data_IF_967275933257
#
_entry.id   IF_967275933257
#
_cell.length_a   1.000
_cell.length_b   1.000
_cell.length_c   1.000
_cell.angle_alpha   90.00
_cell.angle_beta   90.00
_cell.angle_gamma   90.00
#
_symmetry.space_group_name_H-M   'P 1'
#
loop_
_entity.id
_entity.type
_entity.pdbx_description
1 polymer ?
#
# COMPACT_ATOMS: atom_id res chain seq x y z
N UNK A 1 -9.70 11.01 8.34
CA UNK A 1 -9.16 9.99 8.50
C UNK A 1 -8.67 9.10 7.59
N UNK A 2 -7.57 8.41 7.86
CA UNK A 2 -7.56 7.51 6.33
C UNK A 2 -7.63 5.91 7.27
N UNK A 3 -8.40 5.25 6.45
CA UNK A 3 -9.08 3.80 7.39
C UNK A 3 -8.34 2.97 6.56
N UNK A 4 -8.43 1.77 7.20
CA UNK A 4 -7.83 0.96 6.21
C UNK A 4 -7.94 -0.56 7.36
N UNK A 5 -7.61 -0.85 8.65
CA UNK A 5 -8.37 -1.28 9.63
C UNK A 5 -9.54 -2.07 9.74
N UNK A 6 -10.62 -1.40 9.29
CA UNK A 6 -11.78 -1.97 9.69
C UNK A 6 -12.57 -1.64 11.01
N UNK A 7 -13.07 -3.08 10.80
CA UNK A 7 -13.81 -3.46 12.06
C UNK A 7 -13.19 -3.20 13.52
N UNK A 8 -13.07 -3.30 14.00
CA UNK A 8 -11.56 -3.19 15.52
C UNK A 8 -11.53 -1.65 15.86
N UNK A 9 -11.56 -0.34 14.46
CA UNK A 9 -11.12 0.96 14.88
C UNK A 9 -11.99 1.80 14.32
N UNK A 10 -12.71 1.91 13.18
CA UNK A 10 -13.81 2.39 12.54
C UNK A 10 -14.50 3.30 13.57
N UNK A 11 -15.39 2.68 15.03
CA UNK A 11 -16.30 3.45 15.94
C UNK A 11 -15.70 4.25 16.39
N UNK A 12 -13.65 4.35 16.79
CA UNK A 12 -12.65 5.16 17.12
C UNK A 12 -12.66 6.68 16.19
N UNK A 13 -12.61 6.29 14.57
CA UNK A 13 -12.21 6.83 13.89
C UNK A 13 -13.60 7.70 12.95
N UNK A 14 -14.62 7.48 13.37
CA UNK A 14 -15.82 8.05 12.68
C UNK A 14 -16.29 9.33 14.35
N UNK A 15 -15.47 8.67 15.28
CA UNK A 15 -15.58 9.84 16.65
C UNK A 15 -14.19 11.05 16.75
N UNK A 16 -13.56 10.74 15.99
CA UNK A 16 -12.12 11.17 16.57
C UNK A 16 -12.33 12.47 15.05
N UNK A 17 -12.88 12.11 13.93
CA UNK A 17 -12.93 12.92 12.53
C UNK A 17 -13.48 13.96 12.80
N UNK A 18 -13.02 15.78 12.45
CA UNK A 18 -13.43 16.86 12.86
C UNK A 18 -14.57 17.11 12.06
N UNK A 19 -15.66 18.11 12.34
CA UNK A 19 -16.97 18.27 12.12
C UNK A 19 -16.62 18.51 10.44
N UNK A 20 -17.64 18.06 9.67
CA UNK A 20 -17.05 18.42 8.51
C UNK A 20 -16.21 17.29 7.46
N UNK A 21 -15.26 16.39 8.79
CA UNK A 21 -14.24 16.07 7.82
C UNK A 21 -15.16 14.66 7.52
N UNK A 22 -14.04 13.69 6.28
CA UNK A 22 -14.00 12.88 5.62
C UNK A 22 -13.09 11.56 6.18
N UNK A 23 -14.17 10.00 6.35
CA UNK A 23 -13.26 9.24 6.70
C UNK A 23 -13.09 8.17 5.52
N UNK A 24 -12.43 8.20 5.10
CA UNK A 24 -11.90 7.28 3.87
C UNK A 24 -11.63 6.13 3.74
N UNK A 25 -11.75 4.91 3.26
CA UNK A 25 -11.37 3.54 3.33
C UNK A 25 -11.25 2.48 2.31
N UNK A 26 -10.32 1.86 2.21
CA UNK A 26 -10.32 0.71 1.18
C UNK A 26 -9.82 -0.41 1.38
N UNK A 27 -10.49 -0.86 2.75
CA UNK A 27 -9.50 -2.21 3.60
C UNK A 27 -10.82 -2.40 4.71
N UNK A 28 -10.57 -3.49 5.23
CA UNK A 28 -10.75 -3.90 6.81
C UNK A 28 -9.99 -5.07 7.66
N UNK A 29 -8.87 -4.90 7.26
CA UNK A 29 -8.19 -5.74 7.90
C UNK A 29 -8.29 -6.77 9.17
N UNK A 30 -9.16 -5.94 10.24
CA UNK A 30 -9.28 -6.71 11.10
C UNK A 30 -10.80 -6.97 11.23
N UNK A 31 -11.82 -7.04 10.12
CA UNK A 31 -13.27 -7.05 10.05
C UNK A 31 -14.15 -6.69 9.09
N UNK A 32 -15.17 -6.89 8.75
CA UNK A 32 -16.29 -6.21 7.86
C UNK A 32 -17.18 -5.68 8.44
N UNK A 33 -17.84 -6.10 9.36
CA UNK A 33 -18.52 -5.89 10.69
C UNK A 33 -19.07 -4.36 10.68
N UNK A 34 -18.73 -3.46 9.99
CA UNK A 34 -18.86 -1.87 10.52
C UNK A 34 -19.45 -1.74 11.73
N UNK A 35 -19.28 -0.55 12.54
CA UNK A 35 -20.08 0.05 12.92
C UNK A 35 -19.87 1.32 13.87
N UNK A 36 -20.81 2.26 14.09
CA UNK A 36 -20.27 3.38 14.94
C UNK A 36 -21.52 3.93 15.15
N UNK A 37 -21.56 4.94 15.76
CA UNK A 37 -22.18 6.21 16.50
C UNK A 37 -23.09 7.20 15.70
N UNK A 38 -23.96 6.63 15.26
CA UNK A 38 -24.26 7.43 14.01
C UNK A 38 -24.76 8.81 14.67
N UNK A 39 -24.99 9.21 15.81
CA UNK A 39 -25.08 10.71 16.19
C UNK A 39 -23.67 11.56 15.91
N UNK A 40 -22.47 11.09 15.71
CA UNK A 40 -21.19 11.58 15.79
C UNK A 40 -20.76 12.09 14.52
N UNK A 41 -21.62 11.02 13.53
CA UNK A 41 -21.68 11.39 12.17
C UNK A 41 -22.34 12.66 11.43
N UNK A 42 -23.66 12.40 12.31
CA UNK A 42 -25.06 12.81 11.68
C UNK A 42 -24.99 14.33 12.46
N UNK A 43 -24.42 14.78 13.28
CA UNK A 43 -24.71 15.71 14.64
C UNK A 43 -23.51 17.20 13.92
N UNK A 44 -22.48 16.22 13.85
CA UNK A 44 -21.37 16.99 12.85
C UNK A 44 -21.05 16.72 11.65
N UNK A 45 -22.09 16.20 10.45
CA UNK A 45 -22.28 16.32 9.15
C UNK A 45 -20.79 15.35 8.64
N UNK A 46 -20.52 14.48 8.93
CA UNK A 46 -18.81 13.60 8.66
C UNK A 46 -19.54 13.16 7.35
N UNK A 47 -18.29 12.90 6.08
CA UNK A 47 -18.67 12.02 5.39
C UNK A 47 -17.79 10.58 5.67
N UNK A 48 -18.45 9.31 5.42
CA UNK A 48 -18.18 8.19 5.47
C UNK A 48 -18.04 7.50 3.36
N UNK A 49 -16.69 7.67 3.25
CA UNK A 49 -16.50 7.72 1.82
C UNK A 49 -15.50 6.30 1.93
N UNK A 50 -16.42 5.18 0.89
CA UNK A 50 -15.64 4.09 0.84
C UNK A 50 -14.60 4.26 -0.38
N UNK A 51 -13.50 3.74 -0.85
CA UNK A 51 -12.67 4.03 -1.99
C UNK A 51 -12.12 2.76 -2.08
N UNK A 52 -11.79 2.53 -3.38
CA UNK A 52 -10.87 1.53 -4.48
C UNK A 52 -10.24 2.14 -5.36
N UNK A 53 -9.02 1.39 -5.08
CA UNK A 53 -7.32 1.72 -6.17
C UNK A 53 -7.71 3.12 -6.77
N UNK A 54 -7.17 3.19 -7.54
CA UNK A 54 -7.03 4.49 -8.51
C UNK A 54 -7.09 4.28 -9.92
N UNK A 55 -8.00 5.54 -10.81
CA UNK A 55 -7.88 5.08 -12.45
C UNK A 55 -6.20 6.04 -12.84
N UNK A 56 -6.16 5.79 -14.17
CA UNK A 56 -5.12 6.03 -14.69
C UNK A 56 -4.39 7.59 -14.44
N UNK A 57 -5.05 8.42 -14.59
CA UNK A 57 -5.08 9.91 -14.08
C UNK A 57 -4.43 10.29 -13.02
N UNK A 58 -4.73 9.32 -11.89
CA UNK A 58 -4.58 9.67 -10.42
C UNK A 58 -3.14 8.57 -10.16
N UNK A 59 -3.20 7.46 -10.56
CA UNK A 59 -2.06 6.99 -10.80
C UNK A 59 -0.50 7.62 -11.12
N UNK A 60 -0.79 8.33 -12.14
CA UNK A 60 0.04 9.66 -13.14
C UNK A 60 0.00 10.40 -11.92
N UNK A 61 -0.78 11.28 -11.29
CA UNK A 61 -0.65 11.96 -10.60
C UNK A 61 0.38 11.97 -9.51
N UNK A 62 -0.26 10.52 -8.77
CA UNK A 62 0.89 10.03 -7.48
C UNK A 62 2.36 9.98 -8.17
N UNK A 63 2.33 9.11 -9.28
CA UNK A 63 3.92 9.11 -9.95
C UNK A 63 4.61 10.21 -10.16
N UNK A 64 4.49 11.16 -10.79
CA UNK A 64 4.83 12.19 -10.42
C UNK A 64 5.46 13.24 -9.29
N UNK A 65 4.65 12.62 -8.06
CA UNK A 65 5.51 13.12 -6.97
C UNK A 65 6.79 12.43 -6.21
N UNK A 66 6.91 11.04 -6.55
CA UNK A 66 8.19 9.82 -6.90
C UNK A 66 8.70 10.71 -8.06
N UNK A 67 8.59 11.07 -9.21
CA UNK A 67 9.78 11.58 -10.17
C UNK A 67 10.04 12.72 -9.54
N UNK A 68 9.74 13.48 -9.07
CA UNK A 68 9.69 14.86 -8.60
C UNK A 68 11.00 14.70 -7.05
N UNK A 69 10.70 13.62 -6.66
CA UNK A 69 11.42 12.66 -5.75
C UNK A 69 10.83 13.94 -4.00
N UNK A 70 9.29 13.94 -4.60
CA UNK A 70 8.90 14.25 -3.18
C UNK A 70 8.41 13.17 -2.16
N UNK A 71 7.90 11.86 -2.88
CA UNK A 71 7.67 10.65 -2.17
C UNK A 71 8.74 9.98 -2.18
N UNK A 72 9.21 9.35 -1.73
CA UNK A 72 10.16 8.08 -1.51
C UNK A 72 9.11 6.70 -2.02
N UNK A 73 9.54 5.44 -2.41
CA UNK A 73 8.68 4.51 -3.10
C UNK A 73 8.73 3.29 -1.30
N UNK A 74 10.11 3.54 -0.42
CA UNK A 74 9.71 2.71 0.77
C UNK A 74 9.97 1.52 0.64
N UNK A 75 10.74 1.09 -0.10
CA UNK A 75 11.31 0.13 -0.70
C UNK A 75 11.49 -1.19 0.33
N UNK A 76 11.44 -2.36 1.25
CA UNK A 76 11.66 -2.63 2.82
C UNK A 76 12.84 -3.74 2.46
N UNK A 77 12.26 -4.90 1.49
CA UNK A 77 13.26 -5.80 1.14
C UNK A 77 13.16 -5.95 -0.47
N UNK A 78 14.00 -6.72 -1.45
CA UNK A 78 14.25 -7.44 -2.73
C UNK A 78 14.45 -8.82 -2.68
N UNK A 79 13.55 -9.58 -2.70
CA UNK A 79 13.67 -11.17 -3.70
C UNK A 79 14.66 -11.50 -4.65
N UNK A 80 15.28 -12.75 -4.75
CA UNK A 80 15.51 -13.25 -6.10
C UNK A 80 14.44 -13.47 -6.45
N UNK A 81 14.36 -14.39 -7.73
CA UNK A 81 13.19 -14.90 -8.73
C UNK A 81 13.00 -16.30 -8.04
N UNK A 82 13.64 -17.25 -7.86
CA UNK A 82 13.44 -18.26 -6.59
C UNK A 82 12.66 -18.28 -5.50
N UNK A 83 12.94 -16.82 -5.49
CA UNK A 83 12.14 -16.45 -3.68
C UNK A 83 10.40 -15.95 -3.69
N UNK A 84 10.01 -15.71 -4.89
CA UNK A 84 8.65 -15.10 -5.02
C UNK A 84 7.70 -15.85 -4.54
N UNK A 85 7.75 -17.07 -4.72
CA UNK A 85 6.59 -18.04 -3.36
C UNK A 85 7.25 -17.81 -1.81
N UNK A 86 8.26 -17.30 -1.28
CA UNK A 86 8.68 -17.13 -0.26
C UNK A 86 8.15 -15.33 0.21
N UNK A 87 7.87 -14.89 -1.06
CA UNK A 87 7.44 -12.88 -0.47
C UNK A 87 6.40 -13.65 -0.34
N UNK A 88 5.33 -14.22 -0.81
CA UNK A 88 3.97 -14.21 -0.81
C UNK A 88 4.20 -14.71 0.91
N UNK A 89 4.42 -15.69 1.10
CA UNK A 89 4.19 -16.31 2.13
C UNK A 89 4.53 -15.68 3.55
N UNK A 90 6.10 -14.88 3.60
CA UNK A 90 6.26 -13.76 4.11
C UNK A 90 4.77 -12.58 4.44
N UNK A 91 4.45 -11.86 3.60
CA UNK A 91 3.28 -11.36 3.52
C UNK A 91 2.13 -11.79 4.15
N UNK A 92 1.79 -12.94 4.06
CA UNK A 92 0.35 -13.52 4.56
C UNK A 92 0.65 -13.57 5.88
N UNK A 93 1.62 -13.86 6.57
CA UNK A 93 2.15 -14.10 7.91
C UNK A 93 2.20 -13.01 8.64
N UNK A 94 2.50 -11.98 7.88
CA UNK A 94 2.46 -10.16 8.45
C UNK A 94 4.43 -10.38 8.85
N UNK A 95 4.78 -11.18 8.35
CA UNK A 95 6.16 -11.34 9.20
C UNK A 95 7.72 -10.27 8.07
N UNK A 96 6.65 -9.75 7.10
CA UNK A 96 7.36 -8.70 6.34
C UNK A 96 7.83 -7.48 6.65
N UNK A 97 8.99 -6.82 6.58
CA UNK A 97 9.62 -5.51 7.57
C UNK A 97 8.12 -4.31 6.89
N UNK A 98 8.07 -3.18 7.60
CA UNK A 98 7.60 -2.05 7.18
C UNK A 98 8.23 -1.62 5.46
N UNK A 99 7.26 -1.50 5.08
CA UNK A 99 7.02 -0.67 3.81
C UNK A 99 6.54 -1.72 2.53
N UNK A 100 6.97 -1.57 1.37
CA UNK A 100 6.78 -2.20 0.15
C UNK A 100 7.94 -3.30 -0.41
N UNK A 101 7.98 -5.03 -0.31
CA UNK A 101 8.59 -5.60 -0.90
C UNK A 101 8.67 -5.54 -2.33
N UNK A 102 9.87 -6.43 -3.18
CA UNK A 102 9.72 -6.06 -4.12
C UNK A 102 10.68 -7.53 -4.78
N UNK A 103 10.42 -8.25 -6.18
CA UNK A 103 11.20 -9.05 -6.15
C UNK A 103 11.80 -9.25 -7.99
N UNK A 104 12.68 -9.78 -7.92
CA UNK A 104 13.67 -9.54 -9.01
C UNK A 104 12.85 -10.63 -10.02
N UNK A 105 13.39 -9.95 -11.52
CA UNK A 105 13.02 -10.95 -13.20
C UNK A 105 13.41 -11.18 -13.69
N UNK A 106 13.58 -9.74 -14.64
CA UNK A 106 14.66 -10.32 -15.52
C UNK A 106 16.19 -9.53 -15.24
N UNK A 107 16.06 -8.12 -13.86
CA UNK A 107 17.22 -8.06 -13.17
C UNK A 107 18.12 -9.04 -12.38
N UNK A 108 19.41 -9.10 -12.91
CA UNK A 108 20.06 -10.31 -12.44
C UNK A 108 20.64 -10.50 -10.64
N UNK A 109 20.88 -9.27 -10.68
CA UNK A 109 21.05 -9.30 -8.87
C UNK A 109 20.04 -7.84 -8.40
N UNK A 110 20.14 -7.01 -7.31
CA UNK A 110 19.80 -5.68 -6.77
C UNK A 110 20.26 -4.92 -6.98
N UNK A 111 20.17 -3.46 -6.82
CA UNK A 111 20.88 -2.07 -7.04
C UNK A 111 20.82 -1.48 -9.13
N UNK A 112 21.00 -2.60 -9.67
CA UNK A 112 20.64 -2.20 -10.95
C UNK A 112 19.45 -1.66 -11.39
N UNK A 113 19.66 -0.23 -12.30
CA UNK A 113 19.11 0.81 -12.83
C UNK A 113 18.78 1.23 -14.00
N UNK A 114 19.41 0.37 -15.04
CA UNK A 114 19.55 0.63 -16.68
C UNK A 114 19.75 -0.85 -17.40
N UNK A 115 19.18 -0.64 -18.48
CA UNK A 115 19.22 -1.87 -19.22
C UNK A 115 20.84 -2.16 -19.44
N UNK A 116 21.28 -1.49 -19.63
CA UNK A 116 23.26 -1.59 -19.75
C UNK A 116 23.67 -2.41 -18.54
N UNK A 117 23.15 -1.98 -17.74
CA UNK A 117 23.72 -2.77 -16.50
C UNK A 117 23.58 -3.90 -15.89
N UNK A 118 21.92 -4.30 -16.59
CA UNK A 118 21.53 -5.93 -16.33
C UNK A 118 22.24 -6.65 -17.08
N UNK A 119 22.76 -5.94 -19.03
CA UNK A 119 23.36 -6.78 -19.90
C UNK A 119 24.82 -7.01 -19.31
N UNK A 120 25.34 -5.88 -18.89
CA UNK A 120 26.85 -6.13 -17.72
C UNK A 120 27.03 -7.04 -16.92
N UNK A 121 26.17 -6.94 -15.45
CA UNK A 121 25.87 -7.65 -15.12
C UNK A 121 25.78 -9.84 -15.38
N UNK A 122 25.34 -9.30 -16.52
CA UNK A 122 25.57 -11.07 -17.21
C UNK A 122 24.05 -11.40 -16.94
N UNK A 123 24.14 -12.67 -17.37
CA UNK A 123 22.34 -13.65 -17.71
C UNK A 123 22.46 -14.37 -16.23
N UNK A 124 21.03 -14.55 -15.93
CA UNK A 124 21.31 -15.74 -14.81
C UNK A 124 20.32 -16.55 -15.24
N UNK A 125 20.38 -17.82 -14.49
CA UNK A 125 19.42 -18.85 -15.10
C UNK A 125 18.40 -19.07 -14.28
N UNK A 126 17.14 -19.23 -14.86
CA UNK A 126 15.80 -19.13 -14.46
C UNK A 126 15.47 -20.15 -13.44
N UNK A 127 16.29 -21.64 -13.76
CA UNK A 127 16.30 -23.00 -13.48
C UNK A 127 17.46 -23.72 -13.44
#
# INVERSE_FOLDING_TARGET
>A
MFEHPGESTFPVSTLVAKRGGMIVFCAGTTGFNITFDARYVWMRQKRIQGSHFAHLKQASAANQFVIDRRIDPCMSEVLPWDKIPAAHTKMWKNQHPPGNMAVLVNSTRAGLRTVEDVIEAGPLKAM
#
